data_IF_217906259417
#
_entry.id   IF_217906259417
#
_cell.length_a   1.000
_cell.length_b   1.000
_cell.length_c   1.000
_cell.angle_alpha   90.00
_cell.angle_beta   90.00
_cell.angle_gamma   90.00
#
_symmetry.space_group_name_H-M   'P 1'
#
loop_
_entity.id
_entity.type
_entity.pdbx_description
1 polymer ?
#
# COMPACT_ATOMS: atom_id res chain seq x y z
N UNK A 1 -39.88 -29.94 -70.75
CA UNK A 1 -39.25 -30.87 -69.47
C UNK A 1 -39.58 -29.65 -68.31
N UNK A 2 -40.56 -30.10 -67.12
CA UNK A 2 -40.23 -30.11 -66.35
C UNK A 2 -39.98 -30.71 -64.87
N UNK A 3 -38.62 -30.55 -63.74
CA UNK A 3 -38.34 -31.22 -63.24
C UNK A 3 -38.14 -30.05 -61.81
N UNK A 4 -38.81 -29.94 -60.61
CA UNK A 4 -38.53 -29.43 -59.60
C UNK A 4 -37.63 -30.20 -58.83
N UNK A 5 -37.02 -29.71 -57.93
CA UNK A 5 -36.32 -30.29 -56.25
C UNK A 5 -36.16 -28.82 -55.42
N UNK A 6 -36.68 -29.81 -54.11
CA UNK A 6 -37.43 -29.13 -53.17
C UNK A 6 -35.50 -28.79 -52.32
N UNK A 7 -35.80 -27.35 -51.66
CA UNK A 7 -35.14 -26.81 -50.27
C UNK A 7 -34.94 -28.09 -49.66
N UNK A 8 -34.00 -28.36 -48.66
CA UNK A 8 -33.46 -28.75 -47.80
C UNK A 8 -32.40 -27.96 -47.10
N UNK A 9 -32.32 -27.09 -46.08
CA UNK A 9 -31.79 -26.83 -44.85
C UNK A 9 -30.65 -27.13 -44.41
N UNK A 10 -29.45 -27.31 -44.32
CA UNK A 10 -28.61 -27.33 -43.61
C UNK A 10 -28.22 -26.51 -42.42
N UNK A 11 -28.80 -26.13 -41.14
CA UNK A 11 -28.32 -25.56 -40.09
C UNK A 11 -27.24 -26.37 -40.07
N UNK A 12 -26.11 -25.73 -39.81
CA UNK A 12 -25.05 -26.29 -39.15
C UNK A 12 -24.73 -25.33 -37.71
N UNK A 13 -25.05 -26.52 -36.88
CA UNK A 13 -25.04 -26.76 -35.40
C UNK A 13 -23.32 -26.75 -35.21
N UNK A 14 -22.88 -25.91 -34.19
CA UNK A 14 -21.95 -26.02 -33.22
C UNK A 14 -21.51 -24.38 -32.76
N UNK A 15 -21.24 -24.02 -31.95
CA UNK A 15 -20.49 -23.50 -30.75
C UNK A 15 -20.27 -24.22 -29.22
N UNK A 16 -19.33 -24.61 -28.63
CA UNK A 16 -19.07 -25.21 -27.67
C UNK A 16 -18.98 -24.00 -26.87
N UNK A 17 -19.28 -23.74 -25.56
CA UNK A 17 -17.94 -23.59 -24.44
C UNK A 17 -18.93 -23.39 -22.78
N UNK A 18 -18.71 -23.94 -21.86
CA UNK A 18 -19.19 -23.54 -20.73
C UNK A 18 -19.24 -22.39 -20.24
N UNK A 19 -20.43 -21.51 -19.29
CA UNK A 19 -20.13 -20.88 -18.29
C UNK A 19 -19.97 -21.83 -17.08
N UNK A 20 -18.81 -22.12 -16.45
CA UNK A 20 -18.45 -21.99 -15.34
C UNK A 20 -18.90 -21.33 -14.17
N UNK A 21 -19.61 -21.64 -13.26
CA UNK A 21 -19.42 -20.88 -12.22
C UNK A 21 -18.89 -19.76 -11.66
N UNK A 22 -19.52 -18.57 -11.84
CA UNK A 22 -19.15 -17.21 -11.21
C UNK A 22 -18.87 -17.72 -9.87
N UNK A 23 -17.98 -17.39 -9.40
CA UNK A 23 -17.82 -17.47 -7.68
C UNK A 23 -18.12 -16.04 -7.86
N UNK A 24 -19.31 -15.60 -6.81
CA UNK A 24 -19.58 -14.73 -6.18
C UNK A 24 -18.87 -14.37 -4.94
N UNK A 25 -17.20 -13.69 -5.38
CA UNK A 25 -16.60 -12.64 -4.76
C UNK A 25 -17.33 -11.68 -4.65
N UNK A 26 -18.06 -12.05 -3.45
CA UNK A 26 -18.09 -11.17 -2.46
C UNK A 26 -17.18 -10.45 -1.96
N UNK A 27 -16.65 -9.57 -2.61
CA UNK A 27 -15.30 -9.18 -2.25
C UNK A 27 -15.95 -7.83 -1.16
N UNK A 28 -15.10 -8.87 -0.04
CA UNK A 28 -15.61 -7.82 1.38
C UNK A 28 -14.04 -6.80 1.25
N UNK A 29 -14.97 -5.64 1.22
CA UNK A 29 -14.24 -4.37 0.44
C UNK A 29 -13.18 -4.29 1.66
N UNK A 30 -12.46 -4.33 1.89
CA UNK A 30 -11.06 -4.25 3.11
C UNK A 30 -11.32 -3.00 3.26
N UNK A 31 -12.31 -2.44 4.28
CA UNK A 31 -12.43 -1.40 4.63
C UNK A 31 -10.76 -0.86 5.25
N UNK A 32 -10.33 -1.27 5.37
CA UNK A 32 -8.69 -0.57 5.75
C UNK A 32 -8.15 -0.12 4.57
N UNK A 33 -8.44 -1.05 3.36
CA UNK A 33 -7.95 -0.34 2.40
C UNK A 33 -8.78 0.77 1.85
N UNK A 34 -9.79 1.33 2.27
CA UNK A 34 -10.65 2.65 1.53
C UNK A 34 -10.52 3.65 2.81
N UNK A 35 -9.81 3.11 4.21
CA UNK A 35 -9.11 3.97 4.96
C UNK A 35 -7.93 4.58 4.48
N UNK A 36 -6.88 3.76 3.73
CA UNK A 36 -5.44 3.83 3.19
C UNK A 36 -6.09 5.08 2.21
N UNK A 37 -7.03 4.83 1.26
CA UNK A 37 -7.41 5.52 0.21
C UNK A 37 -7.68 7.09 0.40
N UNK A 38 -7.97 7.53 1.98
CA UNK A 38 -8.49 9.27 2.21
C UNK A 38 -7.36 9.36 2.33
N UNK A 39 -6.23 8.71 2.94
CA UNK A 39 -5.27 9.26 3.63
C UNK A 39 -4.03 9.77 2.51
N UNK A 40 -3.09 10.71 2.40
CA UNK A 40 -2.39 10.87 1.38
C UNK A 40 -1.24 10.50 2.04
N UNK A 41 -0.50 9.36 0.44
CA UNK A 41 0.18 7.95 1.23
C UNK A 41 1.18 8.27 1.95
N UNK A 42 1.55 8.28 3.02
CA UNK A 42 2.79 8.62 4.20
C UNK A 42 3.89 7.93 3.17
N UNK A 43 4.79 8.92 2.64
CA UNK A 43 6.00 8.33 2.39
C UNK A 43 6.26 8.36 3.74
N UNK A 44 7.69 7.33 4.01
CA UNK A 44 8.52 6.70 4.95
C UNK A 44 9.93 6.58 4.69
N UNK A 45 10.95 7.35 5.04
CA UNK A 45 12.15 7.08 5.12
C UNK A 45 13.02 6.71 6.06
N UNK A 46 14.15 6.32 6.00
CA UNK A 46 14.99 5.68 7.37
C UNK A 46 16.12 6.02 6.68
N UNK A 47 16.96 6.69 7.63
CA UNK A 47 18.40 6.79 6.72
C UNK A 47 19.40 6.49 8.20
N UNK A 48 20.11 5.33 7.83
CA UNK A 48 21.00 4.78 8.47
C UNK A 48 22.26 5.40 8.74
N UNK A 49 22.85 5.44 9.73
CA UNK A 49 24.46 6.16 9.52
C UNK A 49 25.18 5.00 10.64
N UNK A 50 26.56 4.86 10.77
CA UNK A 50 27.50 3.73 10.67
C UNK A 50 27.82 3.26 11.95
N UNK A 51 27.23 4.61 13.30
CA UNK A 51 27.54 4.50 14.50
C UNK A 51 26.10 4.38 15.31
N UNK A 52 25.15 3.77 14.26
CA UNK A 52 23.49 3.06 14.84
C UNK A 52 22.66 4.32 15.26
N UNK A 53 22.96 5.04 14.89
CA UNK A 53 22.21 6.68 14.74
C UNK A 53 21.53 6.40 13.35
N UNK A 54 20.18 6.61 13.60
CA UNK A 54 19.02 6.90 12.42
C UNK A 54 18.45 8.42 12.72
N UNK A 55 17.92 8.52 10.89
CA UNK A 55 16.68 9.71 10.41
C UNK A 55 16.00 9.22 10.13
N UNK A 56 14.85 9.41 10.78
CA UNK A 56 13.25 8.94 10.00
C UNK A 56 12.73 10.46 9.48
N UNK A 57 12.15 9.95 8.38
CA UNK A 57 11.32 11.35 8.18
C UNK A 57 9.98 10.99 7.52
N UNK A 58 8.99 11.24 7.91
CA UNK A 58 7.44 11.23 7.74
C UNK A 58 6.77 12.37 7.05
N UNK A 59 6.33 11.87 5.98
CA UNK A 59 5.80 12.93 4.57
C UNK A 59 4.42 11.97 3.94
N UNK A 60 3.80 12.60 3.41
CA UNK A 60 3.12 13.92 3.25
C UNK A 60 1.99 14.26 3.70
N UNK A 61 1.86 15.73 4.07
CA UNK A 61 0.09 16.39 4.43
C UNK A 61 -1.02 16.32 5.33
N UNK A 62 -0.96 16.55 6.40
CA UNK A 62 -1.75 16.16 7.56
C UNK A 62 -1.60 15.50 8.50
N UNK A 63 -0.23 14.46 8.63
CA UNK A 63 0.10 14.27 9.75
C UNK A 63 -0.11 14.75 11.04
N UNK A 64 -0.25 14.89 11.90
CA UNK A 64 -0.22 15.16 13.34
C UNK A 64 1.65 14.57 13.96
N UNK A 65 1.62 15.81 15.01
CA UNK A 65 3.22 14.95 15.33
C UNK A 65 3.07 14.13 15.81
N UNK A 66 1.79 13.78 16.55
CA UNK A 66 1.51 12.51 17.20
C UNK A 66 1.56 11.41 16.50
N UNK A 67 0.52 11.76 15.37
CA UNK A 67 0.48 10.11 14.17
C UNK A 67 2.04 10.00 13.97
N UNK A 68 2.68 11.13 13.33
CA UNK A 68 4.32 10.80 12.44
C UNK A 68 5.39 10.17 13.92
N UNK A 69 4.79 10.69 15.05
CA UNK A 69 5.35 9.97 15.99
C UNK A 69 5.66 8.73 16.19
N UNK A 70 4.02 7.95 16.06
CA UNK A 70 3.76 6.60 16.21
C UNK A 70 4.39 5.97 15.01
N UNK A 71 4.22 6.40 13.49
CA UNK A 71 4.99 5.91 12.54
C UNK A 71 6.20 5.83 12.83
N UNK A 72 7.05 6.68 13.38
CA UNK A 72 8.32 6.94 13.42
C UNK A 72 8.68 5.75 14.18
N UNK A 73 7.93 5.84 15.40
CA UNK A 73 8.33 5.01 16.57
C UNK A 73 8.42 3.00 16.10
N UNK A 74 7.04 2.73 15.29
CA UNK A 74 7.23 1.56 14.46
C UNK A 74 8.54 1.34 13.80
N UNK A 75 8.73 2.10 12.96
CA UNK A 75 9.87 2.30 12.22
C UNK A 75 10.79 1.69 12.75
N UNK A 76 11.12 2.94 13.59
CA UNK A 76 12.24 2.75 14.45
C UNK A 76 12.58 1.22 15.35
N UNK A 77 11.51 0.59 16.11
CA UNK A 77 11.01 -0.67 16.80
C UNK A 77 11.95 -1.68 15.94
N UNK A 78 11.31 -1.65 14.47
CA UNK A 78 11.51 -2.62 13.65
C UNK A 78 12.89 -2.64 13.17
N UNK A 79 13.43 -1.49 12.64
CA UNK A 79 14.81 -1.37 12.44
C UNK A 79 16.14 -1.44 13.14
N UNK A 80 15.95 -1.08 14.44
CA UNK A 80 16.39 -1.52 15.84
C UNK A 80 16.50 -3.14 16.37
N UNK A 81 15.20 -3.75 16.05
CA UNK A 81 15.37 -5.19 16.17
C UNK A 81 15.64 -6.24 15.43
N UNK A 82 16.21 -5.80 13.99
CA UNK A 82 17.24 -6.45 13.34
C UNK A 82 18.77 -6.26 14.03
N UNK A 83 18.79 -5.40 15.20
CA UNK A 83 20.49 -5.80 15.54
C UNK A 83 19.95 -5.86 16.87
N UNK A 84 19.41 -6.46 17.39
CA UNK A 84 18.98 -6.67 18.85
C UNK A 84 18.61 -5.87 19.48
N UNK A 85 18.32 -4.99 19.41
CA UNK A 85 18.77 -3.44 20.06
C UNK A 85 17.61 -2.53 20.28
N UNK A 86 16.94 -1.47 21.11
CA UNK A 86 15.92 -1.09 21.00
C UNK A 86 16.42 0.77 20.81
N UNK A 87 15.25 1.67 20.11
CA UNK A 87 15.13 2.41 19.52
C UNK A 87 15.37 3.25 21.00
N UNK A 88 16.13 4.68 20.82
CA UNK A 88 16.04 5.61 21.89
C UNK A 88 16.51 6.75 21.10
N UNK A 89 15.12 7.81 20.83
CA UNK A 89 15.07 9.26 20.46
C UNK A 89 15.54 10.41 20.92
N UNK A 90 16.45 10.92 20.45
CA UNK A 90 16.99 11.95 21.07
C UNK A 90 16.74 13.42 19.95
N UNK A 91 16.04 13.61 18.97
CA UNK A 91 14.94 14.66 18.52
C UNK A 91 14.20 14.43 17.62
N UNK A 92 13.65 15.64 17.82
CA UNK A 92 11.97 15.37 16.73
C UNK A 92 11.82 17.09 16.36
N UNK A 93 11.80 17.09 15.41
CA UNK A 93 11.67 18.43 14.43
C UNK A 93 10.55 18.28 13.57
N UNK A 94 9.94 19.19 13.11
CA UNK A 94 8.90 19.41 12.33
C UNK A 94 9.92 20.22 11.49
N UNK A 95 9.87 19.38 9.43
CA UNK A 95 10.45 20.48 8.40
C UNK A 95 9.64 21.50 7.96
N UNK A 96 9.54 22.91 8.30
CA UNK A 96 8.32 23.63 7.27
C UNK A 96 9.24 24.19 6.29
N UNK A 97 10.69 24.43 6.29
CA UNK A 97 11.16 24.81 5.22
C UNK A 97 11.18 24.98 3.55
N UNK A 98 10.26 23.83 3.19
CA UNK A 98 10.00 23.59 2.24
C UNK A 98 8.33 23.13 1.27
N UNK A 99 7.56 23.55 2.03
CA UNK A 99 6.26 23.04 2.17
C UNK A 99 5.55 22.20 2.40
N UNK A 100 6.31 21.08 2.57
CA UNK A 100 6.09 19.92 2.95
C UNK A 100 5.81 19.70 4.40
N UNK A 101 4.56 19.21 5.37
CA UNK A 101 4.14 18.90 6.47
C UNK A 101 4.93 17.45 6.48
N UNK A 102 6.00 17.79 7.13
CA UNK A 102 6.69 16.53 7.13
C UNK A 102 7.65 16.92 8.68
N UNK A 103 7.85 15.18 9.40
CA UNK A 103 8.53 15.63 10.74
C UNK A 103 9.89 14.38 10.35
N UNK A 104 11.08 15.14 11.05
CA UNK A 104 12.09 14.20 11.33
C UNK A 104 12.32 13.96 12.88
N UNK A 105 12.30 12.88 12.64
CA UNK A 105 12.99 11.62 14.07
C UNK A 105 14.13 11.32 14.12
N UNK A 106 15.16 11.69 15.24
CA UNK A 106 16.37 11.54 15.05
C UNK A 106 16.43 10.51 16.15
N UNK A 107 17.97 9.60 16.37
CA UNK A 107 17.73 8.58 17.15
C UNK A 107 19.14 7.80 16.85
N UNK A 108 19.13 6.41 17.96
CA UNK A 108 19.93 5.67 17.87
C UNK A 108 19.73 4.03 18.40
N UNK A 109 19.73 2.80 18.10
CA UNK A 109 19.63 1.58 18.26
C UNK A 109 20.50 1.59 19.07
N UNK A 110 20.13 1.22 20.49
CA UNK A 110 21.05 0.63 21.95
C UNK A 110 20.64 -0.58 22.51
#
# INVERSE_FOLDING_TARGET
>A
MIRAVRSLSLSLAVLVAAAAGLPRAGQALDTAHLMAALDPPEGLTIVDHQDGRFVIQVWPNLVTGASARRVAAGTAQAHCADKGLRPIFTNAERYSKLRLDAWSFAGRCE
#
